data_IF_744901424262
#
_entry.id   IF_744901424262
#
_cell.length_a   1.000
_cell.length_b   1.000
_cell.length_c   1.000
_cell.angle_alpha   90.00
_cell.angle_beta   90.00
_cell.angle_gamma   90.00
#
_symmetry.space_group_name_H-M   'P 1'
#
loop_
_entity.id
_entity.type
_entity.pdbx_description
1 polymer ?
#
# COMPACT_ATOMS: atom_id res chain seq x y z
N UNK A 1 -4.53 -20.03 31.30
CA UNK A 1 -3.28 -19.34 30.57
C UNK A 1 -2.89 -19.41 29.32
N UNK A 2 -3.33 -18.19 28.64
CA UNK A 2 -3.64 -18.26 26.67
C UNK A 2 -2.35 -17.26 26.70
N UNK A 3 -1.21 -18.12 25.51
CA UNK A 3 -0.26 -17.68 24.97
C UNK A 3 -0.12 -16.43 24.65
N UNK A 4 0.59 -15.41 25.35
CA UNK A 4 0.68 -14.29 24.73
C UNK A 4 1.66 -14.83 23.68
N UNK A 5 1.04 -14.52 22.58
CA UNK A 5 2.16 -14.33 21.33
C UNK A 5 2.17 -13.06 21.18
N UNK A 6 3.44 -12.40 21.87
CA UNK A 6 4.34 -11.80 21.36
C UNK A 6 3.98 -11.22 19.88
N UNK A 7 2.81 -10.14 19.49
CA UNK A 7 3.08 -9.77 18.35
C UNK A 7 4.54 -8.54 18.50
N UNK A 8 5.17 -9.24 17.63
CA UNK A 8 6.36 -8.34 17.49
C UNK A 8 5.59 -6.66 16.79
N UNK A 9 5.24 -6.12 17.88
CA UNK A 9 5.11 -4.59 17.81
C UNK A 9 5.67 -4.22 16.28
N UNK A 10 4.76 -3.78 15.23
CA UNK A 10 5.28 -3.74 14.11
C UNK A 10 6.58 -2.46 13.92
N UNK A 11 7.86 -2.38 13.54
CA UNK A 11 8.26 -1.18 13.73
C UNK A 11 7.75 -0.03 12.89
N UNK A 12 7.59 1.17 14.24
CA UNK A 12 6.88 2.00 13.79
C UNK A 12 6.91 2.35 12.30
N UNK A 13 6.23 2.97 11.68
CA UNK A 13 6.29 2.97 10.25
C UNK A 13 5.97 1.63 8.68
N UNK A 14 5.97 0.95 9.49
CA UNK A 14 6.32 -0.32 8.65
C UNK A 14 3.97 -0.25 7.78
N UNK A 15 4.58 0.00 6.43
CA UNK A 15 3.00 -0.72 5.87
C UNK A 15 2.60 -1.99 6.24
N UNK A 16 1.06 -1.57 6.41
CA UNK A 16 0.44 -3.20 6.54
C UNK A 16 -0.73 -3.37 5.33
N UNK A 17 -1.17 -1.88 5.03
CA UNK A 17 -2.34 -2.14 3.92
C UNK A 17 -2.39 -0.80 3.01
N UNK A 18 -2.77 -0.92 1.47
CA UNK A 18 -2.75 0.54 0.72
C UNK A 18 -3.93 -0.14 0.16
N UNK A 19 -4.65 1.54 -0.04
CA UNK A 19 -5.81 1.30 -1.12
C UNK A 19 -5.19 2.74 -2.30
N UNK A 20 -5.86 2.09 -3.28
CA UNK A 20 -5.21 2.98 -4.62
C UNK A 20 -6.82 3.37 -4.83
N UNK A 21 -7.48 4.42 -5.11
CA UNK A 21 -8.27 5.11 -5.93
C UNK A 21 -8.24 5.99 -7.19
N UNK A 22 -8.64 5.51 -7.87
CA UNK A 22 -8.67 5.73 -9.85
C UNK A 22 -9.95 7.45 -9.45
N UNK A 23 -9.64 8.74 -9.41
CA UNK A 23 -9.86 9.71 -9.66
C UNK A 23 -9.73 10.33 -11.04
N UNK A 24 -10.93 10.96 -11.34
CA UNK A 24 -11.00 12.13 -12.30
C UNK A 24 -9.57 13.24 -12.57
N UNK A 25 -9.11 13.00 -11.95
CA UNK A 25 -7.90 14.10 -11.25
C UNK A 25 -6.92 13.17 -11.24
N UNK A 26 -6.52 11.94 -11.51
CA UNK A 26 -5.44 10.96 -11.37
C UNK A 26 -5.66 9.98 -10.35
N UNK A 27 -4.76 9.40 -9.79
CA UNK A 27 -4.68 8.24 -9.05
C UNK A 27 -4.09 8.83 -7.87
N UNK A 28 -5.14 8.33 -6.48
CA UNK A 28 -4.63 8.61 -5.60
C UNK A 28 -4.40 7.65 -4.22
N UNK A 29 -3.23 7.25 -3.15
CA UNK A 29 -2.76 6.17 -2.38
C UNK A 29 -3.42 6.64 -1.33
N UNK A 30 -3.76 6.16 -0.03
CA UNK A 30 -3.91 5.57 1.26
C UNK A 30 -2.79 4.64 1.96
N UNK A 31 -2.42 4.86 2.46
CA UNK A 31 -0.86 3.42 2.82
C UNK A 31 -1.59 3.87 4.20
N UNK A 32 -1.57 2.81 4.63
CA UNK A 32 -2.40 2.07 6.76
C UNK A 32 -0.56 1.68 7.04
N UNK A 33 0.25 1.89 7.88
CA UNK A 33 0.99 1.36 8.61
C UNK A 33 0.39 0.49 10.05
N UNK A 34 1.20 -0.28 10.28
CA UNK A 34 0.57 -0.95 10.90
C UNK A 34 0.63 -0.39 12.58
N UNK A 35 1.03 0.86 12.96
CA UNK A 35 1.15 1.58 14.13
C UNK A 35 0.10 2.61 13.98
N UNK A 36 -1.08 2.20 13.43
CA UNK A 36 -2.21 2.97 12.89
C UNK A 36 -1.69 4.44 12.53
N UNK A 37 -0.92 4.73 11.67
CA UNK A 37 -0.28 6.04 10.94
C UNK A 37 -0.60 5.87 9.67
N UNK A 38 -1.22 6.71 8.97
CA UNK A 38 -1.88 6.80 7.19
C UNK A 38 -1.04 8.01 6.67
N UNK A 39 -0.72 7.57 5.61
CA UNK A 39 0.40 8.22 4.68
C UNK A 39 -1.11 8.04 3.34
N UNK A 40 -1.24 9.46 2.98
CA UNK A 40 -2.46 9.81 1.77
C UNK A 40 -1.51 11.01 0.66
N UNK A 41 -1.62 10.40 -0.18
CA UNK A 41 -1.45 11.34 -1.50
C UNK A 41 -1.48 11.15 -2.40
N UNK A 42 -1.13 12.05 -4.13
CA UNK A 42 -1.34 11.25 -5.29
C UNK A 42 -0.19 11.02 -5.87
N UNK A 43 -0.82 10.06 -6.41
CA UNK A 43 0.19 9.28 -8.09
C UNK A 43 0.61 10.00 -8.74
N UNK A 44 1.77 10.93 -8.56
CA UNK A 44 2.51 11.55 -9.95
C UNK A 44 2.28 11.43 -10.76
N UNK A 45 2.54 11.21 -12.19
CA UNK A 45 2.78 10.65 -13.68
C UNK A 45 1.72 9.56 -13.82
N UNK A 46 0.82 9.68 -12.79
CA UNK A 46 -0.35 8.46 -13.44
C UNK A 46 -1.36 9.03 -13.82
N UNK A 47 -1.61 8.98 -15.36
CA UNK A 47 -3.47 9.60 -15.74
C UNK A 47 -4.29 8.98 -15.25
N UNK A 48 -5.67 9.44 -14.93
CA UNK A 48 -6.61 9.15 -14.29
C UNK A 48 -7.85 7.86 -15.47
N UNK A 49 -6.74 7.52 -16.32
CA UNK A 49 -7.41 6.62 -17.70
C UNK A 49 -6.18 5.47 -17.36
N UNK A 50 -5.22 6.05 -16.64
CA UNK A 50 -4.19 5.01 -16.32
C UNK A 50 -4.26 3.47 -16.01
N UNK A 51 -3.80 2.05 -16.94
CA UNK A 51 -4.53 0.90 -16.17
C UNK A 51 -3.85 0.82 -14.25
N UNK A 52 -4.39 0.16 -13.68
CA UNK A 52 -4.38 0.47 -12.16
C UNK A 52 -2.71 -0.24 -12.06
N UNK A 53 -2.53 -1.37 -13.15
CA UNK A 53 -1.36 -2.03 -12.71
C UNK A 53 0.09 -0.70 -13.17
N UNK A 54 -0.17 0.38 -13.42
CA UNK A 54 0.85 1.38 -13.37
C UNK A 54 0.68 2.20 -12.03
N UNK A 55 -0.67 2.62 -11.67
CA UNK A 55 -0.57 2.91 -10.03
C UNK A 55 0.07 2.05 -9.00
N UNK A 56 0.14 0.88 -9.23
CA UNK A 56 0.33 -0.56 -8.35
C UNK A 56 1.84 -0.23 -8.66
N UNK A 57 2.66 -0.11 -9.56
CA UNK A 57 3.78 0.29 -9.99
C UNK A 57 4.70 0.90 -8.98
N UNK A 58 4.06 2.49 -9.42
CA UNK A 58 4.15 3.82 -8.74
C UNK A 58 4.26 3.64 -7.26
N UNK A 59 3.46 3.29 -6.89
CA UNK A 59 2.92 3.09 -4.96
C UNK A 59 3.95 1.90 -5.03
N UNK A 60 4.28 0.93 -5.52
CA UNK A 60 5.32 -0.15 -4.89
C UNK A 60 7.05 0.71 -4.77
N UNK A 61 7.35 1.65 -5.48
CA UNK A 61 8.31 2.24 -5.88
C UNK A 61 8.27 2.87 -4.18
N UNK A 62 7.25 3.84 -4.14
CA UNK A 62 7.01 4.31 -2.81
C UNK A 62 6.97 3.73 -1.60
N UNK A 63 6.58 2.62 -1.65
CA UNK A 63 6.78 1.50 0.08
C UNK A 63 8.27 1.07 0.31
N UNK A 64 9.14 1.17 -1.73
CA UNK A 64 10.38 0.38 -1.16
C UNK A 64 11.40 1.70 -1.16
N UNK A 65 10.67 3.10 -0.72
CA UNK A 65 11.59 4.17 -0.56
C UNK A 65 10.96 4.34 1.11
N UNK A 66 9.57 4.19 1.31
CA UNK A 66 9.55 3.87 3.12
C UNK A 66 10.34 2.68 3.62
N UNK A 67 10.45 1.73 3.10
CA UNK A 67 10.93 0.67 3.62
C UNK A 67 12.36 0.02 3.42
N UNK A 68 12.88 0.78 2.99
CA UNK A 68 14.63 0.51 2.34
C UNK A 68 14.82 -0.87 1.83
N UNK A 69 15.99 -0.89 2.45
CA UNK A 69 16.46 -2.73 2.12
C UNK A 69 15.17 -3.55 2.52
N UNK A 70 14.10 -3.22 3.73
CA UNK A 70 13.66 -3.81 4.09
C UNK A 70 12.21 -4.31 2.66
N UNK A 71 12.90 -5.15 2.02
CA UNK A 71 11.79 -5.89 0.51
C UNK A 71 10.75 -6.15 1.39
N UNK A 72 9.57 -4.96 0.69
CA UNK A 72 8.12 -5.24 0.61
C UNK A 72 7.61 -5.69 -0.38
N UNK A 73 6.57 -6.52 -0.62
CA UNK A 73 5.94 -7.05 -2.01
C UNK A 73 4.33 -6.63 -1.26
N UNK A 74 4.05 -6.26 -2.45
CA UNK A 74 1.83 -5.75 -2.07
C UNK A 74 1.29 -6.80 -2.99
N UNK A 75 0.42 -7.85 -2.10
CA UNK A 75 -0.69 -8.17 -2.41
C UNK A 75 -1.86 -7.68 -3.14
N UNK A 76 -2.68 -7.19 -4.50
CA UNK A 76 -3.50 -6.95 -4.52
C UNK A 76 -4.33 -7.83 -4.84
N UNK A 77 -5.74 -7.03 -3.73
CA UNK A 77 -6.69 -8.26 -3.84
C UNK A 77 -7.45 -7.58 -5.37
N UNK A 78 -8.45 -8.37 -5.53
CA UNK A 78 -9.20 -8.10 -7.41
C UNK A 78 -10.52 -7.11 -6.55
N UNK A 79 -10.63 -6.24 -6.11
CA UNK A 79 -11.96 -5.25 -6.21
C UNK A 79 -12.78 -5.27 -7.26
N UNK A 80 -14.07 -6.01 -6.54
CA UNK A 80 -15.30 -5.81 -7.83
C UNK A 80 -15.89 -3.96 -8.03
N UNK A 81 -15.19 -3.50 -7.69
CA UNK A 81 -14.91 -1.65 -7.88
C UNK A 81 -14.05 -1.36 -9.21
N UNK A 82 -14.16 -1.20 -9.93
CA UNK A 82 -12.66 -0.87 -10.94
C UNK A 82 -12.49 0.71 -11.15
N UNK A 83 -12.43 1.16 -9.56
CA UNK A 83 -12.41 2.44 -9.06
C UNK A 83 -11.34 2.29 -7.67
N UNK A 84 -11.28 1.31 -7.35
CA UNK A 84 -10.48 0.93 -6.32
C UNK A 84 -9.71 -0.48 -6.11
N UNK A 85 -8.86 -0.09 -5.84
CA UNK A 85 -8.00 -1.40 -5.86
C UNK A 85 -7.26 -1.64 -3.80
N UNK A 86 -7.12 -2.22 -3.49
CA UNK A 86 -6.79 -2.79 -2.12
C UNK A 86 -5.33 -3.23 -2.17
N UNK A 87 -4.64 -3.13 -1.67
CA UNK A 87 -3.22 -3.88 -1.54
C UNK A 87 -2.83 -4.17 0.04
N UNK A 88 -2.72 -5.57 0.41
CA UNK A 88 -1.71 -5.73 1.37
C UNK A 88 -0.77 -5.92 1.10
N UNK A 89 0.28 -5.32 2.42
CA UNK A 89 1.85 -5.41 1.88
C UNK A 89 2.41 -5.98 2.89
N UNK A 90 3.19 -7.26 2.24
CA UNK A 90 3.65 -8.21 3.54
C UNK A 90 5.25 -8.00 2.77
N UNK A 91 6.31 -8.64 4.02
CA UNK A 91 7.53 -8.58 3.42
C UNK A 91 8.09 -9.33 2.38
N UNK A 92 9.12 -9.22 1.46
CA UNK A 92 9.32 -9.61 0.22
C UNK A 92 9.81 -11.35 1.18
N UNK A 93 9.08 -12.07 0.31
CA UNK A 93 9.59 -13.65 0.90
C UNK A 93 10.92 -14.20 -0.29
#
# INVERSE_FOLDING_TARGET
MAKRHRKQSPLPGVPESIVLLATPDGWRHSIHTADGGLLCGRLDGVPSDGEPEAAQAVVAALLGDLTGDTGVEVTWDSSPDSASWIGRVGPAR
#
